data_IF_231616434126
#
_entry.id   IF_231616434126
#
_cell.length_a   1.000
_cell.length_b   1.000
_cell.length_c   1.000
_cell.angle_alpha   90.00
_cell.angle_beta   90.00
_cell.angle_gamma   90.00
#
_symmetry.space_group_name_H-M   'P 1'
#
loop_
_entity.id
_entity.type
_entity.pdbx_description
1 polymer ?
#
# COMPACT_ATOMS: atom_id res chain seq x y z
N UNK A 1 4.55 4.37 15.50
CA UNK A 1 3.70 4.21 14.54
C UNK A 1 2.25 4.36 14.34
N UNK A 2 1.51 4.79 13.51
CA UNK A 2 0.09 5.39 14.26
C UNK A 2 -0.64 4.17 13.68
N UNK A 3 -0.50 3.01 13.82
CA UNK A 3 -1.47 2.12 13.86
C UNK A 3 -2.97 2.74 14.37
N UNK A 4 -4.20 2.18 13.68
CA UNK A 4 -5.44 2.69 14.13
C UNK A 4 -5.94 1.95 15.94
N UNK A 5 -6.54 2.55 16.00
CA UNK A 5 -6.66 1.46 17.50
C UNK A 5 -7.98 0.67 17.25
N UNK A 6 -7.74 -0.38 17.59
CA UNK A 6 -8.75 -1.22 18.15
C UNK A 6 -10.19 -0.96 18.31
N UNK A 7 -11.03 -1.91 17.92
CA UNK A 7 -12.51 -1.77 18.03
C UNK A 7 -12.77 -2.44 19.83
N UNK A 8 -12.16 -2.91 19.98
CA UNK A 8 -12.29 -3.84 21.13
C UNK A 8 -10.77 -3.44 22.51
N UNK A 9 -11.73 -2.57 23.17
CA UNK A 9 -11.64 -1.67 24.16
C UNK A 9 -12.27 -0.92 25.06
N UNK A 10 -12.80 -2.13 25.62
CA UNK A 10 -13.72 -1.98 26.55
C UNK A 10 -13.14 -1.85 27.98
N UNK A 11 -13.41 -1.11 28.75
CA UNK A 11 -12.26 -0.87 30.56
C UNK A 11 -11.00 -0.78 30.25
N UNK A 12 -10.06 0.27 29.16
CA UNK A 12 -9.13 0.30 28.93
C UNK A 12 -9.27 1.95 28.74
N UNK A 13 -7.76 2.18 29.22
CA UNK A 13 -7.53 3.47 29.03
C UNK A 13 -8.22 4.07 27.72
N UNK A 14 -8.87 5.45 27.44
CA UNK A 14 -9.11 6.12 26.44
C UNK A 14 -7.77 6.44 25.64
N UNK A 15 -7.97 6.59 23.92
CA UNK A 15 -6.80 6.92 23.65
C UNK A 15 -7.18 7.33 22.50
N UNK A 16 -6.76 8.40 21.48
CA UNK A 16 -7.26 8.72 19.92
C UNK A 16 -5.89 8.68 19.35
N UNK A 17 -6.49 8.38 17.75
CA UNK A 17 -5.45 8.16 17.32
C UNK A 17 -4.51 9.61 16.38
N UNK A 18 -3.95 9.49 16.33
CA UNK A 18 -3.03 10.86 15.70
C UNK A 18 -3.86 11.64 14.61
N UNK A 19 -3.99 13.24 14.84
CA UNK A 19 -4.64 14.03 13.98
C UNK A 19 -3.38 14.21 12.88
N UNK A 20 -4.07 15.19 12.38
CA UNK A 20 -2.62 14.88 11.15
C UNK A 20 -1.50 16.52 11.74
N UNK A 21 -2.08 17.13 11.92
CA UNK A 21 -1.23 18.38 13.26
C UNK A 21 -0.04 17.55 14.37
N UNK A 22 -0.98 16.54 15.04
CA UNK A 22 0.08 15.54 15.91
C UNK A 22 1.49 14.83 14.92
N UNK A 23 0.65 14.34 13.83
CA UNK A 23 1.41 13.46 13.05
C UNK A 23 2.33 14.60 12.52
N UNK A 24 2.04 15.47 12.10
CA UNK A 24 3.33 16.73 11.27
C UNK A 24 4.38 17.30 12.91
N UNK A 25 3.75 17.27 13.71
CA UNK A 25 4.24 17.57 15.24
C UNK A 25 5.39 16.39 15.52
N UNK A 26 5.24 15.39 15.32
CA UNK A 26 6.05 13.96 15.37
C UNK A 26 6.66 14.05 13.99
N UNK A 27 6.55 14.08 13.02
CA UNK A 27 7.44 14.06 11.52
C UNK A 27 8.93 15.30 12.07
N UNK A 28 8.22 16.37 12.63
CA UNK A 28 8.98 18.04 12.75
C UNK A 28 10.15 17.47 14.30
N UNK A 29 9.57 16.49 15.14
CA UNK A 29 10.35 16.18 16.07
C UNK A 29 11.78 15.14 15.65
N UNK A 30 11.73 14.06 14.66
CA UNK A 30 11.84 13.24 14.24
C UNK A 30 13.04 13.73 12.97
N UNK A 31 12.59 14.96 12.84
CA UNK A 31 13.56 15.60 11.82
C UNK A 31 14.73 16.00 12.30
N UNK A 32 14.63 17.19 13.47
CA UNK A 32 15.51 17.08 14.24
C UNK A 32 16.26 16.71 14.87
N UNK A 33 15.92 15.45 15.27
CA UNK A 33 17.10 14.31 15.62
C UNK A 33 17.67 13.81 14.58
N UNK A 34 16.92 13.54 13.51
CA UNK A 34 18.05 13.08 12.30
C UNK A 34 19.22 13.89 12.06
N UNK A 35 18.52 15.19 11.80
CA UNK A 35 19.56 16.04 11.53
C UNK A 35 20.70 16.05 12.48
N UNK A 36 20.68 15.83 13.74
CA UNK A 36 21.36 16.19 14.71
C UNK A 36 22.46 14.96 14.82
N UNK A 37 21.51 13.73 14.90
CA UNK A 37 22.09 12.69 14.78
C UNK A 37 23.26 12.07 13.37
N UNK A 38 22.98 12.50 12.43
CA UNK A 38 23.41 12.69 11.11
C UNK A 38 24.49 13.01 11.54
N UNK A 39 24.65 14.51 11.68
CA UNK A 39 26.31 15.30 12.15
C UNK A 39 27.04 14.31 12.93
N UNK A 40 26.05 13.94 13.99
CA UNK A 40 26.96 13.32 15.03
C UNK A 40 27.89 11.65 14.86
N UNK A 41 26.78 10.96 14.31
CA UNK A 41 26.85 9.59 14.22
C UNK A 41 27.13 9.41 12.67
N UNK A 42 26.94 10.11 11.70
CA UNK A 42 26.58 9.64 10.48
C UNK A 42 25.75 9.01 9.94
N UNK A 43 24.68 8.54 10.83
CA UNK A 43 23.38 8.05 10.35
C UNK A 43 22.01 8.98 10.95
N UNK A 44 21.33 8.97 10.54
CA UNK A 44 19.84 9.67 10.93
C UNK A 44 19.09 8.57 12.07
N UNK A 45 19.20 7.43 12.14
CA UNK A 45 18.79 6.60 13.79
C UNK A 45 17.37 6.77 13.92
N UNK A 46 16.57 8.33 13.39
CA UNK A 46 15.17 8.00 13.78
C UNK A 46 14.43 8.14 12.32
N UNK A 47 13.54 7.28 12.34
CA UNK A 47 12.44 6.69 10.92
C UNK A 47 11.57 7.29 11.29
N UNK A 48 10.33 8.16 10.84
CA UNK A 48 8.65 7.90 11.22
C UNK A 48 8.33 6.89 9.97
N UNK A 49 7.32 6.49 10.57
CA UNK A 49 6.78 5.36 9.45
C UNK A 49 6.00 6.00 8.50
N UNK A 50 5.82 5.76 6.96
CA UNK A 50 4.90 6.46 6.07
C UNK A 50 3.49 6.67 5.92
N UNK A 51 3.11 6.12 7.31
CA UNK A 51 2.07 6.20 7.72
C UNK A 51 1.71 7.86 8.19
N UNK A 52 2.82 8.21 9.15
CA UNK A 52 3.21 9.57 9.64
C UNK A 52 2.76 10.63 8.35
N UNK A 53 3.57 10.21 7.58
CA UNK A 53 3.75 11.01 6.26
C UNK A 53 1.92 11.26 5.53
N UNK A 54 1.61 10.52 5.44
CA UNK A 54 0.41 10.25 4.87
C UNK A 54 -0.80 10.82 5.76
N UNK A 55 -0.86 11.26 6.81
CA UNK A 55 -1.41 11.04 7.62
C UNK A 55 -1.33 12.75 7.60
N UNK A 56 0.01 12.81 8.06
CA UNK A 56 0.15 14.34 7.80
C UNK A 56 -0.23 15.28 6.48
N UNK A 57 -0.03 14.31 5.64
CA UNK A 57 -0.37 14.85 4.21
C UNK A 57 1.10 15.68 3.95
N UNK A 58 1.61 15.00 4.35
CA UNK A 58 3.32 15.57 3.75
C UNK A 58 4.16 13.90 2.50
N UNK A 59 5.28 14.94 1.42
CA UNK A 59 5.76 13.97 1.43
C UNK A 59 6.28 13.28 1.81
N UNK A 60 6.79 11.76 1.23
CA UNK A 60 7.54 11.09 1.95
C UNK A 60 9.12 11.58 1.94
N UNK A 61 9.78 11.42 2.58
CA UNK A 61 11.20 11.68 2.17
C UNK A 61 11.74 10.71 1.35
N UNK A 62 13.28 11.36 0.73
CA UNK A 62 13.97 10.78 -0.63
C UNK A 62 14.16 9.45 -0.48
N UNK A 63 14.87 8.75 -1.70
CA UNK A 63 15.16 7.01 -1.33
C UNK A 63 16.36 7.13 -0.09
N UNK A 64 17.11 7.85 -0.66
CA UNK A 64 18.80 8.31 0.35
C UNK A 64 18.73 8.43 1.57
N UNK A 65 17.14 9.00 2.28
CA UNK A 65 16.90 9.34 3.28
C UNK A 65 16.31 8.22 4.14
N UNK A 66 16.41 7.12 2.96
CA UNK A 66 15.75 6.16 4.34
C UNK A 66 16.60 4.98 4.91
N UNK A 67 17.93 5.30 4.02
CA UNK A 67 19.02 4.61 3.82
C UNK A 67 19.57 3.13 3.52
N UNK A 68 19.52 2.06 4.33
CA UNK A 68 19.76 0.69 3.82
C UNK A 68 18.48 0.26 4.03
N UNK A 69 16.86 0.84 4.48
CA UNK A 69 15.66 0.60 4.77
C UNK A 69 15.89 -0.44 5.63
N UNK A 70 16.32 -0.51 6.93
CA UNK A 70 16.61 -1.17 7.89
C UNK A 70 15.23 -1.49 8.62
N UNK A 71 14.32 -0.38 8.55
CA UNK A 71 12.54 -0.65 9.27
C UNK A 71 11.56 -1.14 7.99
N UNK A 72 11.89 -1.67 7.12
CA UNK A 72 11.04 -1.96 5.81
C UNK A 72 9.70 -2.60 6.17
N UNK A 73 9.56 -3.50 6.97
CA UNK A 73 9.05 -4.32 7.65
C UNK A 73 7.73 -3.87 8.43
N UNK A 74 8.34 -2.70 8.91
CA UNK A 74 7.65 -2.00 9.86
C UNK A 74 6.74 -0.78 9.48
N UNK A 75 7.23 -0.48 8.04
CA UNK A 75 6.50 0.70 7.30
C UNK A 75 7.55 1.52 6.84
N UNK A 76 7.98 1.60 7.37
CA UNK A 76 9.30 2.44 7.05
C UNK A 76 10.05 2.51 5.89
N UNK A 77 9.43 3.53 4.94
CA UNK A 77 9.87 3.72 3.99
C UNK A 77 9.32 2.49 2.60
N UNK A 78 8.43 1.76 2.57
CA UNK A 78 8.03 0.86 2.00
C UNK A 78 6.77 1.27 1.03
N UNK A 79 6.51 2.38 1.19
CA UNK A 79 5.78 2.92 -0.06
C UNK A 79 7.13 4.06 -0.96
N UNK A 80 8.04 4.26 -0.16
CA UNK A 80 9.14 5.36 -1.26
C UNK A 80 9.76 3.90 -1.73
N UNK A 81 10.02 3.07 -1.34
CA UNK A 81 10.82 1.65 -2.47
C UNK A 81 9.60 0.95 -3.33
N UNK A 82 8.85 0.98 -2.33
CA UNK A 82 7.93 0.29 -3.93
C UNK A 82 7.88 1.64 -5.13
N UNK A 83 7.83 2.90 -4.81
CA UNK A 83 7.57 4.18 -5.90
C UNK A 83 8.88 3.65 -7.15
N UNK A 84 10.12 4.15 -6.05
CA UNK A 84 11.29 3.95 -6.93
C UNK A 84 11.04 2.77 -7.43
N UNK A 85 11.31 1.64 -7.21
CA UNK A 85 11.29 0.28 -7.39
C UNK A 85 10.23 0.06 -9.28
N UNK A 86 9.27 0.53 -8.51
CA UNK A 86 7.49 0.67 -9.74
C UNK A 86 8.59 1.74 -10.99
N UNK A 87 8.92 3.04 -10.60
CA UNK A 87 9.11 3.95 -11.34
C UNK A 87 10.67 3.23 -12.45
N UNK A 88 11.50 3.04 -12.19
CA UNK A 88 12.75 2.66 -12.46
C UNK A 88 12.12 1.11 -13.33
N UNK A 89 11.56 0.06 -12.78
CA UNK A 89 11.00 -0.96 -13.99
C UNK A 89 10.05 -0.71 -14.82
N UNK A 90 9.21 0.72 -14.70
CA UNK A 90 8.06 1.18 -15.90
C UNK A 90 9.24 2.01 -16.40
N UNK A 91 10.12 2.82 -16.72
CA UNK A 91 10.94 3.37 -17.22
C UNK A 91 12.01 2.64 -17.88
N UNK A 92 12.47 1.45 -17.57
CA UNK A 92 12.70 0.13 -18.68
C UNK A 92 11.77 -0.15 -19.77
N UNK A 93 10.73 0.46 -19.84
CA UNK A 93 9.46 -0.04 -20.49
C UNK A 93 9.68 0.82 -21.83
N UNK A 94 9.26 -0.09 -23.34
CA UNK A 94 8.98 0.66 -24.38
C UNK A 94 8.34 1.84 -24.33
N UNK A 95 8.37 2.38 -25.19
CA UNK A 95 7.35 3.61 -24.88
C UNK A 95 6.27 3.62 -25.31
N UNK A 96 5.60 2.40 -26.52
CA UNK A 96 4.28 1.71 -26.73
C UNK A 96 3.74 1.20 -25.73
N UNK A 97 4.87 1.05 -24.68
CA UNK A 97 3.78 0.55 -23.50
C UNK A 97 3.30 1.50 -21.93
N UNK A 98 4.02 2.79 -22.44
CA UNK A 98 4.22 3.54 -21.39
C UNK A 98 2.98 5.02 -22.10
N UNK A 99 1.91 4.72 -22.45
CA UNK A 99 0.89 5.91 -23.24
C UNK A 99 -0.41 5.25 -22.52
N UNK A 100 -1.39 6.69 -21.96
CA UNK A 100 -2.47 6.65 -21.60
C UNK A 100 -3.54 6.11 -23.02
N UNK A 101 -3.41 6.11 -23.68
CA UNK A 101 -4.77 5.96 -25.23
C UNK A 101 -4.73 4.31 -25.32
N UNK A 102 -5.62 4.43 -26.17
CA UNK A 102 -6.44 3.02 -26.32
C UNK A 102 -7.47 2.45 -25.79
N UNK A 103 -7.65 1.83 -26.15
CA UNK A 103 -8.86 0.87 -25.46
C UNK A 103 -8.09 -0.16 -24.19
N UNK A 104 -9.19 0.40 -23.10
CA UNK A 104 -8.05 -0.03 -21.73
C UNK A 104 -9.16 -1.32 -21.19
N UNK A 105 -8.20 -2.28 -20.61
CA UNK A 105 -8.71 -3.43 -19.67
C UNK A 105 -8.83 -2.59 -18.21
N UNK A 106 -9.79 -2.66 -17.42
CA UNK A 106 -10.00 -2.41 -15.95
C UNK A 106 -9.40 -3.12 -15.31
N UNK A 107 -8.24 -2.49 -14.42
CA UNK A 107 -7.99 -3.77 -13.23
C UNK A 107 -8.05 -2.49 -11.51
N UNK A 108 -8.64 -3.38 -10.60
CA UNK A 108 -8.79 -2.80 -9.46
C UNK A 108 -7.11 -3.26 -8.83
N UNK A 109 -6.98 -2.26 -7.87
CA UNK A 109 -5.91 -2.54 -6.80
C UNK A 109 -6.66 -2.17 -5.96
N UNK A 110 -6.90 -3.38 -4.89
CA UNK A 110 -7.33 -2.51 -3.50
C UNK A 110 -6.53 -2.94 -2.61
N UNK A 111 -6.86 -1.80 -1.34
CA UNK A 111 -5.71 -1.23 -0.99
C UNK A 111 -6.43 -0.53 0.49
N UNK A 112 -5.87 -0.40 1.48
CA UNK A 112 -6.05 0.31 2.86
C UNK A 112 -6.16 1.49 2.79
N UNK A 113 -7.30 2.40 3.25
CA UNK A 113 -7.40 4.04 3.25
C UNK A 113 -6.41 4.62 3.00
N UNK A 114 -4.96 4.53 3.60
CA UNK A 114 -4.06 5.34 4.01
C UNK A 114 -3.07 5.30 2.43
N UNK A 115 -3.21 4.09 1.66
CA UNK A 115 -2.16 4.08 1.03
C UNK A 115 -2.84 4.44 -0.45
N UNK A 116 -4.15 4.71 -0.47
CA UNK A 116 -5.15 5.32 -1.38
C UNK A 116 -4.62 6.19 -2.26
N UNK A 117 -5.05 7.21 -1.66
CA UNK A 117 -4.60 8.36 -3.04
C UNK A 117 -2.63 7.85 -2.84
N UNK A 118 -2.12 8.12 -2.55
CA UNK A 118 -0.55 7.04 -2.71
C UNK A 118 -0.16 6.21 -4.17
N UNK A 119 -1.22 5.57 -4.27
CA UNK A 119 -1.17 4.49 -5.41
C UNK A 119 -1.73 5.32 -6.76
N UNK A 120 -3.06 5.93 -6.46
CA UNK A 120 -3.75 6.52 -7.37
C UNK A 120 -2.75 7.40 -8.08
N UNK A 121 -2.17 8.17 -7.01
CA UNK A 121 -1.14 9.00 -7.86
C UNK A 121 0.51 7.97 -8.45
N UNK A 122 0.53 7.82 -7.99
CA UNK A 122 1.37 6.47 -8.50
C UNK A 122 1.30 6.10 -9.88
N UNK A 123 -0.11 5.36 -10.23
CA UNK A 123 -0.64 4.66 -11.54
C UNK A 123 -1.04 6.17 -12.32
N UNK A 124 -1.48 7.10 -12.12
CA UNK A 124 -1.14 8.07 -12.73
C UNK A 124 -0.62 9.02 -13.55
N UNK A 125 0.76 9.01 -12.60
CA UNK A 125 2.19 9.00 -13.16
C UNK A 125 3.09 8.07 -14.46
N UNK A 126 2.17 7.01 -13.70
CA UNK A 126 3.23 5.87 -14.64
C UNK A 126 2.04 5.21 -15.33
N UNK A 127 1.75 5.67 -16.75
CA UNK A 127 0.52 4.68 -17.76
C UNK A 127 0.88 3.71 -17.75
N UNK A 128 0.44 2.80 -18.56
CA UNK A 128 0.44 1.23 -19.05
C UNK A 128 -1.21 1.01 -19.93
N UNK A 129 0.05 1.10 -21.67
CA UNK A 129 -0.95 1.03 -22.61
C UNK A 129 -1.71 0.18 -22.46
N UNK A 130 -3.23 0.34 -22.49
CA UNK A 130 -4.33 -1.02 -22.51
C UNK A 130 -4.54 -1.53 -21.52
N UNK A 131 -3.99 -0.17 -20.34
CA UNK A 131 -4.63 -0.70 -18.68
C UNK A 131 -4.94 0.71 -18.14
N UNK A 132 -6.41 0.21 -17.03
CA UNK A 132 -6.88 1.14 -16.28
C UNK A 132 -6.70 0.74 -14.86
N UNK A 133 -6.07 1.39 -14.18
CA UNK A 133 -5.98 1.29 -12.71
C UNK A 133 -7.20 1.72 -12.23
N UNK A 134 -7.72 0.93 -11.17
CA UNK A 134 -8.86 1.91 -10.52
C UNK A 134 -8.19 1.29 -8.45
N UNK A 135 -7.96 2.11 -7.78
CA UNK A 135 -7.78 2.39 -6.78
C UNK A 135 -9.07 2.17 -5.73
N UNK A 136 -9.27 1.14 -5.01
CA UNK A 136 -10.02 0.63 -4.47
C UNK A 136 -9.99 0.71 -2.82
N UNK A 137 -10.14 1.95 -2.09
CA UNK A 137 -10.09 2.09 -0.29
C UNK A 137 -10.89 0.95 0.10
N UNK A 138 -10.28 0.11 0.81
CA UNK A 138 -11.18 -0.81 1.49
C UNK A 138 -10.93 -0.25 3.58
N UNK A 139 -12.28 -0.18 4.00
CA UNK A 139 -12.22 0.31 5.44
C UNK A 139 -12.05 -1.21 6.02
N UNK A 140 -11.70 -1.10 6.69
CA UNK A 140 -11.04 -1.67 7.91
C UNK A 140 -12.31 -2.04 9.09
N UNK A 141 -13.48 -3.03 9.32
CA UNK A 141 -14.72 -2.86 10.07
C UNK A 141 -14.09 -4.13 11.05
N UNK A 142 -13.67 -5.03 10.67
CA UNK A 142 -13.35 -6.11 11.43
C UNK A 142 -11.77 -5.66 12.94
N UNK A 143 -11.39 -5.22 12.65
CA UNK A 143 -10.17 -4.43 13.48
C UNK A 143 -10.48 -2.77 13.83
N UNK A 144 -11.40 -2.67 13.49
CA UNK A 144 -12.04 -0.83 13.53
C UNK A 144 -11.47 0.20 12.36
N UNK A 145 -11.96 0.76 12.03
CA UNK A 145 -12.06 2.05 11.03
C UNK A 145 -11.05 2.88 11.21
N UNK A 146 -10.36 3.07 12.10
CA UNK A 146 -9.04 3.89 12.34
C UNK A 146 -8.15 2.78 12.09
N UNK A 147 -7.99 1.46 11.81
CA UNK A 147 -6.82 1.00 11.09
C UNK A 147 -7.05 0.94 9.97
N UNK A 148 -5.74 1.41 9.40
CA UNK A 148 -5.80 2.21 7.65
C UNK A 148 -4.84 1.65 6.78
N UNK A 149 -4.27 0.48 7.52
CA UNK A 149 -2.98 -0.18 6.60
C UNK A 149 -3.72 -1.35 5.71
N UNK A 150 -2.94 -1.71 4.47
CA UNK A 150 -3.38 -2.77 4.03
C UNK A 150 -2.96 -4.01 4.41
N UNK A 151 -2.45 -4.06 5.37
CA UNK A 151 -1.58 -5.48 5.91
C UNK A 151 -2.51 -6.15 6.64
N UNK A 152 -3.65 -5.41 7.13
CA UNK A 152 -5.14 -5.60 8.30
C UNK A 152 -6.02 -5.99 7.34
N UNK A 153 -6.22 -5.43 6.32
CA UNK A 153 -7.35 -6.02 5.85
C UNK A 153 -8.28 -7.44 5.84
N UNK A 154 -9.22 -7.60 5.71
CA UNK A 154 -9.65 -9.15 6.10
C UNK A 154 -10.20 -9.46 4.76
N UNK A 155 -10.49 -10.94 4.28
CA UNK A 155 -10.89 -11.40 3.88
C UNK A 155 -12.61 -11.01 3.50
N UNK A 156 -12.89 -10.97 4.56
CA UNK A 156 -14.50 -10.23 4.60
C UNK A 156 -14.46 -9.12 4.54
N UNK A 157 -13.84 -8.18 4.69
CA UNK A 157 -14.04 -6.61 4.37
C UNK A 157 -13.30 -6.06 2.77
N UNK A 158 -12.49 -7.29 2.58
CA UNK A 158 -12.15 -7.10 1.20
C UNK A 158 -13.24 -7.37 -0.02
N UNK A 159 -14.00 -8.52 0.43
CA UNK A 159 -15.16 -9.21 -0.39
C UNK A 159 -16.21 -8.29 -0.29
N UNK A 160 -16.94 -7.63 1.04
CA UNK A 160 -18.00 -6.80 0.75
C UNK A 160 -17.47 -5.16 0.15
N UNK A 161 -16.36 -4.88 0.08
CA UNK A 161 -15.85 -3.79 -1.02
C UNK A 161 -16.33 -3.93 -2.02
N UNK A 162 -15.37 -4.94 -2.14
CA UNK A 162 -15.24 -5.16 -4.34
C UNK A 162 -16.25 -6.10 -4.73
N UNK A 163 -17.40 -6.74 -3.87
CA UNK A 163 -18.55 -7.61 -4.73
C UNK A 163 -19.40 -6.73 -5.73
N UNK A 164 -19.60 -5.77 -6.01
CA UNK A 164 -20.40 -4.75 -6.58
C UNK A 164 -19.43 -4.02 -7.61
N UNK A 165 -18.35 -3.98 -7.62
CA UNK A 165 -17.24 -3.12 -8.38
C UNK A 165 -16.66 -3.78 -9.37
N UNK A 166 -16.98 -3.04 -10.74
CA UNK A 166 -16.15 -3.64 -11.98
C UNK A 166 -14.74 -3.78 -12.26
N UNK A 167 -14.93 -4.66 -12.96
CA UNK A 167 -12.98 -4.94 -12.73
C UNK A 167 -12.45 -6.22 -13.46
N UNK A 168 -11.51 -6.36 -14.17
CA UNK A 168 -11.39 -7.52 -14.80
C UNK A 168 -10.31 -8.43 -13.76
N UNK A 169 -9.56 -7.99 -13.31
CA UNK A 169 -9.09 -8.83 -11.93
C UNK A 169 -8.65 -7.31 -10.70
N UNK A 170 -8.47 -7.76 -9.47
CA UNK A 170 -8.52 -7.29 -8.04
C UNK A 170 -6.77 -7.60 -7.74
N UNK A 171 -6.26 -6.97 -8.08
CA UNK A 171 -4.68 -6.73 -7.15
C UNK A 171 -4.50 -6.23 -5.68
N UNK A 172 -3.93 -6.99 -4.73
CA UNK A 172 -3.92 -6.90 -3.64
C UNK A 172 -2.56 -7.18 -3.53
N UNK A 173 -1.93 -6.65 -2.45
CA UNK A 173 -0.22 -7.10 -1.65
C UNK A 173 -0.69 -8.43 -0.69
N UNK A 174 0.41 -9.20 -1.09
CA UNK A 174 0.56 -10.10 -0.26
C UNK A 174 0.66 -10.05 1.62
N UNK A 175 1.01 -8.43 2.19
CA UNK A 175 0.38 -8.36 3.41
C UNK A 175 -0.45 -8.77 3.61
N UNK A 176 -0.94 -8.65 3.25
CA UNK A 176 -2.86 -8.93 3.19
C UNK A 176 -3.10 -10.70 3.61
N UNK A 177 -2.26 -11.19 3.33
CA UNK A 177 -2.20 -12.74 4.04
C UNK A 177 -1.28 -13.07 5.28
N UNK A 178 -1.74 -14.05 5.71
CA UNK A 178 -1.16 -14.55 6.43
C UNK A 178 0.61 -15.52 5.76
N UNK A 179 1.59 -15.55 6.43
CA UNK A 179 3.37 -16.36 5.77
C UNK A 179 2.82 -17.37 5.01
N UNK A 180 2.00 -17.86 5.31
CA UNK A 180 1.30 -19.13 4.23
C UNK A 180 0.89 -19.26 2.57
N UNK A 181 0.33 -17.49 2.81
CA UNK A 181 0.21 -17.06 1.44
C UNK A 181 -1.50 -17.64 1.04
N UNK A 182 -1.93 -18.32 1.70
CA UNK A 182 -3.38 -18.62 1.40
C UNK A 182 -4.30 -18.16 1.88
N UNK A 183 -4.70 -17.73 3.37
CA UNK A 183 -5.70 -16.76 4.52
C UNK A 183 -5.06 -15.75 4.61
N UNK A 184 -6.58 -14.63 4.94
CA UNK A 184 -6.13 -13.79 5.57
C UNK A 184 -6.70 -13.62 6.83
N UNK A 185 -6.71 -12.62 7.66
CA UNK A 185 -6.06 -12.65 9.49
C UNK A 185 -7.48 -13.18 9.60
N UNK A 186 -8.48 -13.09 9.08
CA UNK A 186 -9.88 -13.63 9.44
C UNK A 186 -10.17 -15.14 9.08
N UNK A 187 -9.31 -15.89 8.91
CA UNK A 187 -9.30 -17.09 8.15
C UNK A 187 -9.79 -17.24 7.20
N UNK A 188 -10.43 -16.61 6.59
CA UNK A 188 -11.00 -17.04 5.11
C UNK A 188 -9.70 -16.71 4.14
N UNK A 189 -9.70 -17.69 2.97
CA UNK A 189 -9.31 -18.41 2.17
C UNK A 189 -9.16 -17.70 1.34
N UNK A 190 -7.65 -17.37 0.12
CA UNK A 190 -7.83 -16.77 -1.12
C UNK A 190 -8.99 -17.30 -2.14
N UNK A 191 -9.01 -18.15 -2.06
CA UNK A 191 -9.80 -19.17 -2.80
C UNK A 191 -11.59 -19.28 -2.83
N UNK A 192 -11.90 -18.83 -1.51
CA UNK A 192 -13.02 -18.42 -1.05
C UNK A 192 -13.18 -17.00 -1.31
N UNK A 193 -12.68 -15.76 -1.16
CA UNK A 193 -12.47 -14.64 -1.55
C UNK A 193 -12.62 -14.49 -3.13
N UNK A 194 -11.84 -15.12 -3.58
CA UNK A 194 -12.28 -15.25 -5.53
C UNK A 194 -13.50 -15.99 -5.68
N UNK A 195 -14.12 -16.72 -5.09
CA UNK A 195 -15.36 -17.18 -5.44
C UNK A 195 -16.29 -16.17 -4.98
N UNK A 196 -16.31 -15.43 -4.20
CA UNK A 196 -16.90 -14.46 -3.58
C UNK A 196 -17.21 -12.95 -4.27
N UNK A 197 -15.76 -12.96 -4.55
CA UNK A 197 -15.50 -11.64 -5.83
C UNK A 197 -16.09 -12.28 -7.28
N UNK A 198 -16.01 -13.49 -7.10
CA UNK A 198 -16.35 -13.74 -8.75
C UNK A 198 -15.19 -13.43 -9.60
N UNK A 199 -14.12 -13.11 -9.39
CA UNK A 199 -12.77 -12.64 -10.30
C UNK A 199 -11.50 -12.84 -10.00
N UNK A 200 -10.77 -12.91 -10.79
CA UNK A 200 -8.68 -13.24 -9.91
C UNK A 200 -9.00 -12.29 -9.26
N UNK A 201 -8.39 -13.11 -8.51
CA UNK A 201 -8.11 -11.96 -7.11
C UNK A 201 -6.30 -12.40 -7.22
N UNK A 202 -5.47 -11.45 -7.27
CA UNK A 202 -3.76 -11.81 -7.27
C UNK A 202 -3.20 -11.16 -5.98
N UNK A 203 -2.46 -11.78 -5.28
CA UNK A 203 -1.46 -11.44 -4.47
C UNK A 203 -0.42 -10.86 -5.43
N UNK A 204 0.35 -9.85 -4.72
CA UNK A 204 1.18 -9.19 -5.58
C UNK A 204 2.41 -9.06 -4.48
N UNK A 205 3.73 -9.47 -4.67
CA UNK A 205 4.95 -8.88 -3.11
C UNK A 205 4.90 -7.56 -3.34
N UNK A 206 5.78 -7.18 -2.51
CA UNK A 206 5.27 -5.96 -1.81
C UNK A 206 6.49 -4.62 -2.91
N UNK A 207 7.74 -5.45 -3.86
CA UNK A 207 8.08 -4.57 -4.77
C UNK A 207 7.90 -3.64 -5.29
N UNK A 208 7.89 -2.79 -6.12
CA UNK A 208 7.56 -1.82 -7.21
C UNK A 208 7.66 -2.32 -8.84
N UNK A 209 8.74 -3.47 -8.90
CA UNK A 209 9.05 -4.32 -9.82
C UNK A 209 8.13 -5.55 -10.13
N UNK A 210 7.97 -6.15 -8.84
CA UNK A 210 6.74 -7.03 -9.09
C UNK A 210 4.83 -6.84 -8.91
N UNK A 211 4.74 -5.41 -8.59
CA UNK A 211 3.17 -4.78 -8.92
C UNK A 211 3.41 -4.42 -10.64
N UNK A 212 4.47 -3.97 -11.09
CA UNK A 212 4.58 -4.11 -12.45
C UNK A 212 4.67 -5.43 -13.35
N UNK A 213 4.93 -6.38 -13.15
CA UNK A 213 5.40 -7.48 -13.65
C UNK A 213 3.93 -8.49 -13.41
N UNK A 214 3.17 -8.22 -12.67
CA UNK A 214 2.37 -8.61 -12.30
C UNK A 214 1.30 -8.44 -12.99
N UNK A 215 1.00 -6.87 -13.69
CA UNK A 215 0.00 -5.69 -14.27
C UNK A 215 0.40 -6.57 -15.26
N UNK A 216 1.46 -6.40 -15.96
CA UNK A 216 1.80 -6.69 -17.77
C UNK A 216 1.54 -7.84 -18.13
N UNK A 217 2.14 -9.21 -16.89
CA UNK A 217 1.69 -10.43 -17.11
C UNK A 217 0.38 -10.56 -17.16
N UNK A 218 -0.41 -10.26 -16.24
CA UNK A 218 -2.07 -10.64 -16.37
C UNK A 218 -2.55 -9.75 -17.72
N UNK A 219 -2.54 -8.74 -18.16
CA UNK A 219 -2.76 -8.12 -19.61
C UNK A 219 -2.33 -8.73 -20.49
N UNK A 220 -0.86 -9.13 -20.44
CA UNK A 220 -0.94 -9.93 -21.56
C UNK A 220 -0.88 -11.61 -21.41
N UNK A 221 -2.40 -12.42 -20.86
CA UNK A 221 -2.39 -13.28 -20.44
C UNK A 221 -1.37 -14.58 -20.38
N UNK A 222 -0.25 -13.70 -19.79
CA UNK A 222 0.99 -14.65 -19.35
C UNK A 222 0.74 -15.13 -18.02
N UNK A 223 -0.15 -14.53 -17.15
CA UNK A 223 -0.88 -15.24 -15.63
C UNK A 223 -1.74 -15.70 -15.55
N UNK A 224 -2.30 -16.85 -14.78
CA UNK A 224 -3.62 -17.61 -14.95
C UNK A 224 -4.10 -17.13 -14.06
#
# INVERSE_FOLDING_TARGET
>A
MPVGLTGHREGLHPLHTYTRDEARAVIEIANRWREKLLNERGTRFVFPSDEFYLQAGMALPEDEEYEDYGQIDDGVGLLRALETEFHAAWAELPESERRSDGAKRTFICACGVSAAAFLAELFARHPLTGIEMRVIPVKNRFFGESVTVSGLITGGDLTDRLRDEDGEAVFITECMLRSEGDRFLDDMTLDEARRIIARPLIPVGRRGDDLLCALRGYAQGLCP
#
